data_IF_762635369833
#
_entry.id   IF_762635369833
#
_cell.length_a   1.000
_cell.length_b   1.000
_cell.length_c   1.000
_cell.angle_alpha   90.00
_cell.angle_beta   90.00
_cell.angle_gamma   90.00
#
_symmetry.space_group_name_H-M   'P 1'
#
loop_
_entity.id
_entity.type
_entity.pdbx_description
1 polymer ?
#
# COMPACT_ATOMS: atom_id res chain seq x y z
N UNK A 1 -12.23 -11.13 7.14
CA UNK A 1 -11.49 -10.35 8.45
C UNK A 1 -11.90 -8.76 6.86
N UNK A 2 -12.60 -8.04 6.36
CA UNK A 2 -13.17 -6.86 6.00
C UNK A 2 -13.54 -6.02 6.94
N UNK A 3 -13.45 -5.20 7.15
CA UNK A 3 -13.75 -3.80 7.48
C UNK A 3 -14.01 -2.34 7.38
N UNK A 4 -15.11 -2.01 7.50
CA UNK A 4 -14.90 -0.41 7.05
C UNK A 4 -14.59 0.14 5.48
N UNK A 5 -15.16 -0.77 4.40
CA UNK A 5 -15.19 0.06 3.25
C UNK A 5 -15.67 1.13 2.90
N UNK A 6 -16.93 1.69 3.56
CA UNK A 6 -17.16 3.09 4.02
C UNK A 6 -16.02 3.54 4.83
N UNK A 7 -15.92 3.86 5.68
CA UNK A 7 -14.60 4.51 6.25
C UNK A 7 -13.26 4.63 5.40
N UNK A 8 -12.58 3.42 5.37
CA UNK A 8 -11.45 3.55 4.13
C UNK A 8 -12.33 4.22 2.93
N UNK A 9 -13.44 4.76 2.35
CA UNK A 9 -13.58 5.44 1.33
C UNK A 9 -13.79 6.93 2.13
N UNK A 10 -14.05 7.28 3.07
CA UNK A 10 -14.17 8.24 3.71
C UNK A 10 -12.68 8.91 3.80
N UNK A 11 -11.52 8.54 4.66
CA UNK A 11 -10.25 8.56 5.04
C UNK A 11 -9.70 8.85 3.55
N UNK A 12 -9.86 8.05 1.75
CA UNK A 12 -9.42 8.52 0.95
C UNK A 12 -10.17 9.42 0.80
N UNK A 13 -10.87 9.94 0.62
CA UNK A 13 -11.73 11.30 0.21
C UNK A 13 -10.51 12.33 1.63
N UNK A 14 -10.91 12.50 2.62
CA UNK A 14 -10.61 13.08 3.24
C UNK A 14 -8.33 13.73 3.00
N UNK A 15 -8.22 12.38 2.10
CA UNK A 15 -6.94 12.42 1.83
C UNK A 15 -6.66 13.44 0.48
N UNK A 16 -7.53 13.04 -0.50
CA UNK A 16 -7.65 13.36 -1.78
C UNK A 16 -7.97 14.96 -1.62
N UNK A 17 -8.67 15.62 -0.96
CA UNK A 17 -8.58 17.17 -0.56
C UNK A 17 -7.58 17.51 -0.56
N UNK A 18 -6.66 17.11 0.78
CA UNK A 18 -5.80 17.45 1.09
C UNK A 18 -4.26 17.51 0.31
N UNK A 19 -4.23 16.40 -0.87
CA UNK A 19 -3.44 15.71 -1.42
C UNK A 19 -2.69 16.91 -1.69
N UNK A 20 -0.84 17.22 -1.43
CA UNK A 20 -0.18 17.93 -2.26
C UNK A 20 0.54 17.12 -3.57
N UNK A 21 1.57 17.81 -3.64
CA UNK A 21 2.26 17.30 -5.45
C UNK A 21 2.91 15.94 -4.45
N UNK A 22 3.14 14.86 -5.42
CA UNK A 22 3.60 13.83 -5.30
C UNK A 22 5.43 13.50 -5.22
N UNK A 23 6.15 13.21 -4.21
CA UNK A 23 7.31 13.12 -3.76
C UNK A 23 7.68 11.89 -4.41
N UNK A 24 8.79 11.84 -5.08
CA UNK A 24 9.71 11.01 -5.94
C UNK A 24 10.50 10.09 -4.59
N UNK A 25 10.48 10.65 -3.23
CA UNK A 25 11.33 9.74 -2.15
C UNK A 25 10.29 9.02 -1.33
N UNK A 26 10.37 7.49 -0.65
CA UNK A 26 9.20 7.16 -0.44
C UNK A 26 9.61 7.38 0.83
N UNK A 27 10.49 8.09 1.76
CA UNK A 27 10.56 8.39 3.01
C UNK A 27 9.90 9.53 3.49
N UNK A 28 9.64 10.52 2.25
CA UNK A 28 8.95 11.73 2.28
C UNK A 28 7.29 11.88 1.54
N UNK A 29 7.10 10.64 1.06
CA UNK A 29 5.51 10.13 0.65
C UNK A 29 4.54 10.65 1.69
N UNK A 30 3.09 10.83 1.64
CA UNK A 30 2.83 10.82 2.48
C UNK A 30 1.74 9.88 2.29
N UNK A 31 1.69 9.22 0.60
CA UNK A 31 1.09 7.76 0.76
C UNK A 31 1.60 7.06 -0.26
N UNK A 32 2.13 5.68 0.39
CA UNK A 32 2.69 4.71 0.22
C UNK A 32 1.46 3.22 -0.06
N UNK A 33 1.87 2.75 -1.72
CA UNK A 33 0.98 1.63 -2.13
C UNK A 33 2.08 0.91 -2.19
N UNK A 34 2.05 -0.03 -1.30
CA UNK A 34 3.49 -1.16 -1.50
C UNK A 34 3.08 -2.60 -1.78
N UNK A 35 3.87 -3.15 -2.37
CA UNK A 35 3.36 -4.40 -3.46
C UNK A 35 4.64 -5.56 -2.49
N UNK A 36 3.79 -6.60 -2.50
CA UNK A 36 4.79 -7.54 -1.97
C UNK A 36 4.66 -8.71 -2.77
N UNK A 37 5.32 -10.12 -2.66
CA UNK A 37 5.37 -11.06 -3.61
C UNK A 37 3.99 -11.51 -3.77
N UNK A 38 2.95 -11.54 -3.22
CA UNK A 38 1.24 -11.76 -3.53
C UNK A 38 1.55 -11.01 -4.71
N UNK A 39 1.88 -9.77 -5.33
CA UNK A 39 1.92 -9.25 -6.26
C UNK A 39 1.36 -9.58 -7.51
N UNK A 40 2.65 -11.35 -7.64
CA UNK A 40 2.89 -11.97 -8.24
C UNK A 40 3.80 -11.73 -9.65
N UNK A 41 4.29 -10.39 -10.23
CA UNK A 41 5.10 -10.13 -11.26
C UNK A 41 5.50 -8.69 -11.54
N UNK A 42 6.01 -8.20 -11.97
CA UNK A 42 6.41 -7.02 -12.18
C UNK A 42 5.13 -6.37 -12.80
N UNK A 43 4.38 -6.71 -13.78
CA UNK A 43 3.37 -5.98 -14.10
C UNK A 43 2.51 -6.02 -13.38
N UNK A 44 2.10 -6.35 -12.46
CA UNK A 44 1.32 -6.60 -11.20
C UNK A 44 1.26 -5.22 -10.42
N UNK A 45 2.82 -4.39 -10.31
CA UNK A 45 2.90 -3.13 -10.05
C UNK A 45 2.33 -2.09 -10.61
N UNK A 46 2.08 -2.76 -12.09
CA UNK A 46 0.76 -1.24 -12.97
C UNK A 46 -0.17 -0.32 -11.92
N UNK A 47 -0.86 -1.36 -11.44
CA UNK A 47 -2.00 -0.76 -10.94
C UNK A 47 -2.03 -0.17 -9.42
N UNK A 48 -0.63 -0.50 -9.24
CA UNK A 48 0.32 0.40 -7.99
C UNK A 48 0.19 1.38 -8.14
N UNK A 49 1.06 1.51 -8.69
CA UNK A 49 1.59 2.70 -9.47
C UNK A 49 0.08 3.92 -9.54
N UNK A 50 -0.63 3.20 -10.25
CA UNK A 50 -2.26 4.07 -10.76
C UNK A 50 -2.65 4.63 -9.55
N UNK A 51 -3.18 3.55 -8.78
CA UNK A 51 -3.75 4.11 -7.02
C UNK A 51 -2.50 5.07 -6.56
N UNK A 52 -1.49 4.89 -6.51
CA UNK A 52 -0.65 5.96 -5.86
C UNK A 52 0.08 7.41 -6.31
N UNK A 53 -0.41 7.55 -7.86
CA UNK A 53 -0.22 8.61 -8.73
C UNK A 53 -1.86 9.39 -8.46
N UNK A 54 -3.21 8.71 -8.31
CA UNK A 54 -3.82 9.14 -8.05
C UNK A 54 -4.19 9.97 -6.87
N UNK A 55 -3.89 9.08 -5.52
CA UNK A 55 -3.37 9.42 -4.55
C UNK A 55 -2.15 10.66 -3.78
N UNK A 56 -1.46 11.01 -4.57
CA UNK A 56 -0.52 12.27 -4.94
C UNK A 56 0.82 11.37 -3.96
N UNK A 57 1.30 10.18 -4.10
CA UNK A 57 1.80 9.15 -2.86
C UNK A 57 3.02 8.59 -4.43
N UNK A 58 3.31 7.42 -3.96
CA UNK A 58 4.27 6.86 -4.60
C UNK A 58 4.19 5.13 -4.08
N UNK A 59 5.16 4.24 -4.97
CA UNK A 59 5.21 2.73 -4.62
C UNK A 59 6.25 2.58 -3.81
N UNK A 60 6.14 1.04 -3.20
CA UNK A 60 6.80 0.96 -2.10
C UNK A 60 6.86 -0.68 -2.81
N UNK A 61 7.78 -1.53 -1.70
CA UNK A 61 8.16 -2.85 -1.50
C UNK A 61 8.48 -3.53 -0.76
N UNK A 62 7.93 -5.31 -0.70
CA UNK A 62 8.90 -5.81 0.67
C UNK A 62 9.86 -5.94 0.11
N UNK A 63 11.11 -6.60 0.75
CA UNK A 63 12.29 -7.28 0.56
C UNK A 63 11.75 -8.39 -0.43
N UNK A 64 10.70 -9.12 -0.42
CA UNK A 64 10.15 -10.86 -1.79
C UNK A 64 9.64 -9.90 -3.10
N UNK A 65 9.21 -8.51 -2.98
CA UNK A 65 8.87 -8.66 -4.29
C UNK A 65 10.38 -7.86 -5.15
N UNK A 66 11.48 -7.29 -4.14
CA UNK A 66 12.90 -6.73 -4.83
C UNK A 66 13.83 -7.85 -5.16
N UNK A 67 13.87 -8.70 -4.53
CA UNK A 67 14.54 -10.09 -4.50
C UNK A 67 13.66 -10.69 -5.66
N UNK A 68 12.71 -10.62 -6.15
CA UNK A 68 11.76 -11.10 -7.50
C UNK A 68 12.55 -10.80 -8.69
N UNK A 69 13.30 -9.37 -8.48
CA UNK A 69 13.60 -8.42 -9.54
C UNK A 69 12.21 -7.93 -10.24
N UNK A 70 10.82 -7.77 -9.23
CA UNK A 70 9.94 -7.03 -10.27
C UNK A 70 10.44 -5.50 -10.01
N UNK A 71 11.03 -4.92 -9.13
CA UNK A 71 10.87 -3.66 -8.51
C UNK A 71 12.63 -3.39 -7.83
N UNK A 72 12.58 -1.95 -7.77
CA UNK A 72 14.11 -1.36 -7.56
C UNK A 72 14.12 -1.28 -6.19
N UNK A 73 15.10 -1.86 -5.35
CA UNK A 73 15.81 -2.02 -4.08
C UNK A 73 15.52 -0.15 -3.19
N UNK A 74 15.49 0.71 -4.51
CA UNK A 74 15.60 1.82 -3.90
C UNK A 74 13.56 2.01 -3.50
N UNK A 75 12.86 1.52 -3.38
CA UNK A 75 11.65 0.93 -3.22
C UNK A 75 11.02 0.10 -1.78
N UNK A 76 12.16 -0.61 -1.47
CA UNK A 76 12.19 -1.40 -0.72
C UNK A 76 12.35 -1.11 0.98
N UNK A 77 11.10 -1.13 1.59
CA UNK A 77 10.79 -0.84 3.41
C UNK A 77 10.95 -1.90 3.99
N UNK A 78 11.54 -1.77 5.11
CA UNK A 78 12.21 -2.86 5.87
C UNK A 78 13.44 -2.63 6.34
N UNK A 79 13.65 -3.77 7.36
CA UNK A 79 15.24 -3.71 8.21
C UNK A 79 16.35 -3.16 7.58
N UNK A 80 16.12 -4.23 6.22
CA UNK A 80 17.10 -3.96 5.16
C UNK A 80 16.71 -3.20 4.22
N UNK A 81 15.95 -2.07 4.17
CA UNK A 81 15.36 -1.24 3.05
C UNK A 81 15.27 0.28 4.12
N UNK A 82 14.38 0.76 3.61
CA UNK A 82 14.20 2.01 4.39
C UNK A 82 13.05 1.91 5.22
N UNK A 83 12.58 2.85 6.42
CA UNK A 83 12.03 3.15 7.25
C UNK A 83 11.36 4.07 6.74
N UNK A 84 9.91 4.11 6.80
CA UNK A 84 9.15 4.98 6.22
C UNK A 84 7.58 5.05 7.35
N UNK A 85 7.08 6.78 7.56
CA UNK A 85 6.07 7.03 8.45
C UNK A 85 5.04 7.55 7.28
N UNK A 86 4.48 6.92 6.09
CA UNK A 86 3.54 7.82 5.77
C UNK A 86 2.19 8.06 6.67
N UNK A 87 1.28 8.77 5.77
CA UNK A 87 0.02 8.82 6.86
C UNK A 87 -0.88 7.72 6.13
N UNK A 88 -0.62 7.42 4.70
CA UNK A 88 -1.49 6.05 4.48
C UNK A 88 -0.42 5.30 4.00
N UNK A 89 -0.58 3.96 4.27
CA UNK A 89 -0.06 3.13 4.15
C UNK A 89 -0.71 1.43 3.61
N UNK A 90 -0.85 1.50 1.93
CA UNK A 90 -1.57 0.06 1.77
C UNK A 90 -0.14 -1.28 1.35
N UNK A 91 -0.45 -2.03 2.75
CA UNK A 91 0.26 -3.40 2.20
C UNK A 91 -0.53 -4.17 1.18
N UNK A 92 -0.10 -4.13 -0.15
CA UNK A 92 -1.10 -5.46 -1.27
C UNK A 92 -0.11 -6.53 -1.25
N UNK A 93 -0.48 -7.72 -0.79
CA UNK A 93 -0.16 -8.79 -1.15
C UNK A 93 1.70 -9.29 -0.35
N UNK A 94 1.77 -8.40 1.10
CA UNK A 94 2.50 -8.42 2.10
C UNK A 94 1.90 -9.02 2.87
N UNK A 95 2.59 -10.29 3.52
CA UNK A 95 2.33 -11.14 4.61
C UNK A 95 2.53 -10.45 6.05
N UNK A 96 3.86 -9.43 6.34
CA UNK A 96 3.88 -8.64 7.27
C UNK A 96 4.93 -9.36 7.71
N UNK A 97 5.70 -10.22 7.43
CA UNK A 97 7.03 -10.54 7.86
C UNK A 97 7.72 -9.75 9.16
N UNK A 98 8.09 -9.46 10.04
CA UNK A 98 8.65 -8.66 11.17
C UNK A 98 9.67 -7.62 10.55
N UNK A 99 11.01 -8.39 9.64
CA UNK A 99 11.64 -7.34 8.73
C UNK A 99 10.34 -5.95 8.18
N UNK A 100 9.13 -6.67 6.86
CA UNK A 100 9.15 -5.23 6.98
C UNK A 100 8.18 -4.93 8.02
N UNK A 101 7.20 -5.61 8.86
CA UNK A 101 6.85 -4.27 9.70
C UNK A 101 7.91 -3.36 10.44
N UNK A 102 8.92 -3.92 10.61
CA UNK A 102 9.96 -2.74 11.18
C UNK A 102 9.94 -1.27 10.52
N UNK A 103 9.90 -1.91 9.54
CA UNK A 103 10.19 -0.46 8.10
C UNK A 103 8.67 0.48 8.05
N UNK A 104 7.54 -0.44 8.66
CA UNK A 104 6.69 0.46 8.35
C UNK A 104 5.46 0.99 9.60
N UNK A 105 5.55 0.32 10.60
CA UNK A 105 4.85 0.07 11.47
C UNK A 105 4.14 1.38 12.78
N UNK A 106 5.14 2.07 11.91
CA UNK A 106 4.43 3.70 12.59
C UNK A 106 4.28 4.78 11.51
N UNK A 107 3.56 3.95 10.45
CA UNK A 107 2.50 4.36 9.39
C UNK A 107 1.42 5.01 10.29
N UNK A 108 0.49 5.91 10.17
CA UNK A 108 -0.59 6.58 10.97
C UNK A 108 -1.45 5.47 10.79
N UNK A 109 -1.96 5.38 8.91
CA UNK A 109 -2.87 4.23 8.77
C UNK A 109 -2.29 3.47 8.00
N UNK A 110 -2.77 1.98 8.39
CA UNK A 110 -1.92 0.72 7.35
C UNK A 110 -3.13 0.36 7.07
N UNK A 111 -3.51 0.13 6.00
CA UNK A 111 -4.49 -0.31 4.82
C UNK A 111 -4.01 -1.73 4.55
N UNK A 112 -4.42 -2.82 5.07
CA UNK A 112 -4.04 -4.58 4.14
C UNK A 112 -4.90 -5.00 3.19
N UNK A 113 -4.42 -5.71 1.74
CA UNK A 113 -5.38 -6.14 1.42
C UNK A 113 -4.27 -7.42 0.74
N UNK A 114 -5.03 -8.63 1.42
CA UNK A 114 -4.53 -10.19 1.34
C UNK A 114 -5.61 -11.25 0.98
N UNK A 115 -5.27 -12.27 0.44
CA UNK A 115 -5.89 -13.37 0.06
C UNK A 115 -6.16 -14.52 1.54
N UNK A 116 -5.31 -14.36 2.36
CA UNK A 116 -5.20 -14.98 3.36
C UNK A 116 -5.36 -14.25 5.03
N UNK A 117 -6.51 -14.24 5.47
CA UNK A 117 -6.89 -13.81 6.25
C UNK A 117 -6.34 -13.99 7.48
N UNK A 118 -5.51 -14.91 7.65
CA UNK A 118 -3.92 -14.74 8.58
C UNK A 118 -2.73 -14.62 8.84
N UNK A 119 -2.75 -13.83 7.65
CA UNK A 119 -1.41 -12.79 7.06
C UNK A 119 -1.11 -12.12 8.54
N UNK A 120 -0.22 -12.26 9.50
CA UNK A 120 0.34 -11.40 10.46
C UNK A 120 0.38 -9.75 9.93
N UNK A 121 0.37 -10.14 8.58
CA UNK A 121 -0.04 -8.27 8.02
C UNK A 121 -1.18 -7.28 9.15
N UNK A 122 -2.10 -8.62 9.00
CA UNK A 122 -3.84 -8.00 9.52
C UNK A 122 -3.89 -7.61 11.09
N UNK A 123 -2.84 -7.92 11.80
CA UNK A 123 -2.29 -7.51 13.12
C UNK A 123 -2.23 -6.30 13.51
N UNK A 124 -1.56 -5.65 12.47
CA UNK A 124 -1.29 -4.11 12.97
C UNK A 124 -2.05 -3.08 11.60
N UNK A 125 -2.49 -3.58 10.61
CA UNK A 125 -3.69 -2.99 10.22
C UNK A 125 -4.79 -2.29 10.61
N UNK A 126 -5.05 -1.27 10.54
CA UNK A 126 -6.00 -0.40 10.84
C UNK A 126 -7.64 -0.89 10.23
N UNK A 127 -7.03 -1.55 8.82
CA UNK A 127 -8.57 -1.53 7.44
C UNK A 127 -7.85 -2.50 7.53
N UNK A 128 -8.60 -3.67 7.19
CA UNK A 128 -8.08 -4.80 6.34
C UNK A 128 -9.00 -5.35 5.03
N UNK A 129 -8.50 -5.94 4.15
CA UNK A 129 -9.78 -6.35 3.16
C UNK A 129 -9.32 -7.59 2.85
N UNK A 130 -9.88 -8.56 2.95
CA UNK A 130 -9.13 -10.08 2.47
C UNK A 130 -10.47 -10.47 1.31
N UNK A 131 -9.30 -10.52 0.26
CA UNK A 131 -9.30 -10.05 -0.91
C UNK A 131 -8.19 -10.35 -1.76
N UNK A 132 -8.22 -10.56 -3.36
CA UNK A 132 -6.95 -10.40 -4.18
C UNK A 132 -6.88 -9.23 -4.88
N UNK A 133 -5.68 -8.51 -4.49
CA UNK A 133 -5.17 -7.42 -4.79
C UNK A 133 -5.73 -6.22 -6.42
N UNK A 134 -5.77 -7.72 -7.31
CA UNK A 134 -6.03 -7.70 -8.69
C UNK A 134 -7.32 -7.21 -9.11
N UNK A 135 -7.98 -7.27 -7.70
CA UNK A 135 -9.58 -6.79 -8.03
C UNK A 135 -10.15 -5.89 -6.99
N UNK A 136 -8.88 -5.53 -5.72
CA UNK A 136 -9.58 -4.96 -5.19
C UNK A 136 -8.78 -3.19 -5.60
N UNK A 137 -8.03 -3.84 -6.02
CA UNK A 137 -6.98 -2.27 -6.20
C UNK A 137 -7.80 -1.99 -7.43
N UNK A 138 -8.15 -2.52 -8.70
CA UNK A 138 -8.99 -1.67 -9.62
C UNK A 138 -10.51 -1.20 -9.29
N UNK A 139 -10.42 -1.86 -8.22
CA UNK A 139 -11.99 -1.52 -7.61
C UNK A 139 -11.73 0.00 -6.67
N UNK A 140 -10.70 0.13 -6.09
CA UNK A 140 -10.18 1.14 -5.25
C UNK A 140 -10.00 2.39 -6.31
N UNK A 141 -9.23 2.06 -7.52
CA UNK A 141 -9.36 3.03 -8.23
C UNK A 141 -10.34 4.03 -9.28
N UNK A 142 -11.31 3.01 -9.36
CA UNK A 142 -12.65 3.91 -10.04
C UNK A 142 -14.00 4.40 -8.86
N UNK A 143 -13.40 4.21 -7.65
CA UNK A 143 -14.34 4.72 -6.24
C UNK A 143 -13.15 6.04 -6.19
N UNK A 144 -12.00 6.36 -6.52
CA UNK A 144 -11.33 7.48 -5.86
C UNK A 144 -11.33 8.43 -7.47
N UNK A 145 -11.44 7.66 -8.51
CA UNK A 145 -11.93 8.59 -10.26
C UNK A 145 -13.17 9.16 -9.75
N UNK A 146 -14.01 8.26 -9.14
CA UNK A 146 -15.61 9.01 -9.25
C UNK A 146 -15.84 10.09 -7.97
N UNK A 147 -14.39 10.25 -6.95
CA UNK A 147 -14.55 11.00 -6.00
C UNK A 147 -13.92 12.13 -5.92
N UNK A 148 -12.95 11.99 -6.79
CA UNK A 148 -11.79 13.13 -6.86
C UNK A 148 -12.49 14.27 -8.02
N UNK A 149 -13.12 14.13 -8.74
CA UNK A 149 -13.88 14.93 -9.87
C UNK A 149 -14.37 16.23 -9.06
#
# INVERSE_FOLDING_TARGET
>A
LTSGGSEIKARLVEFIEDAGLADSNIEEASVLVAGGRGVGSADGFDKLRELARLLGGNIAASRGAVEEGWISKDYQVGATGKTVTPKIYFACGISGAVPHVVGMKDSEIIIAVNTDPAAPIFDIAHYGIVGDLHKVIPELIEIIKETGK
#
